data_IF_355120786595
#
_entry.id   IF_355120786595
#
_cell.length_a   1.000
_cell.length_b   1.000
_cell.length_c   1.000
_cell.angle_alpha   90.00
_cell.angle_beta   90.00
_cell.angle_gamma   90.00
#
_symmetry.space_group_name_H-M   'P 1'
#
loop_
_entity.id
_entity.type
_entity.pdbx_description
1 polymer ?
#
# COMPACT_ATOMS: atom_id res chain seq x y z
N UNK A 1 16.27 -6.09 -6.22
CA UNK A 1 16.46 -5.07 -4.89
C UNK A 1 14.80 -4.47 -5.57
N UNK A 2 13.68 -5.17 -5.32
CA UNK A 2 12.19 -5.04 -5.87
C UNK A 2 11.35 -3.73 -5.73
N UNK A 3 11.33 -2.91 -6.52
CA UNK A 3 10.82 -1.79 -6.88
C UNK A 3 9.23 -1.64 -5.81
N UNK A 4 8.37 -2.97 -6.18
CA UNK A 4 7.17 -3.22 -5.75
C UNK A 4 7.04 -3.04 -4.13
N UNK A 5 8.00 -3.30 -3.18
CA UNK A 5 8.06 -3.77 -1.84
C UNK A 5 8.49 -2.01 -0.94
N UNK A 6 8.60 -1.10 -2.16
CA UNK A 6 8.85 0.03 -1.91
C UNK A 6 7.46 0.77 -2.16
N UNK A 7 7.27 1.03 -3.07
CA UNK A 7 5.88 1.37 -3.50
C UNK A 7 4.72 1.42 -2.59
N UNK A 8 4.46 0.08 -2.12
CA UNK A 8 3.34 -0.29 -0.98
C UNK A 8 3.94 0.15 0.06
N UNK A 9 4.75 0.18 0.68
CA UNK A 9 5.38 1.28 1.71
C UNK A 9 5.39 2.66 1.64
N UNK A 10 5.64 3.18 0.36
CA UNK A 10 5.10 4.59 0.32
C UNK A 10 4.57 5.15 0.27
N UNK A 11 3.44 4.46 -0.15
CA UNK A 11 1.81 4.68 -0.15
C UNK A 11 1.14 4.98 1.68
N UNK A 12 1.43 3.53 1.95
CA UNK A 12 1.19 3.63 3.90
C UNK A 12 1.89 4.58 4.50
N UNK A 13 3.02 4.89 3.87
CA UNK A 13 3.83 6.20 4.41
C UNK A 13 2.94 7.60 4.27
N UNK A 14 2.97 7.70 3.03
CA UNK A 14 2.29 9.00 2.63
C UNK A 14 0.74 8.73 3.12
N UNK A 15 0.02 7.81 2.92
CA UNK A 15 -1.21 7.67 3.52
C UNK A 15 -1.48 8.84 5.14
N UNK A 16 -0.11 8.01 5.82
CA UNK A 16 -0.25 8.41 7.18
C UNK A 16 0.28 9.67 7.41
N UNK A 17 0.94 10.02 6.73
CA UNK A 17 1.55 11.84 6.70
C UNK A 17 0.41 12.98 6.21
N UNK A 18 -0.57 12.36 5.54
CA UNK A 18 -1.73 13.01 5.21
C UNK A 18 -2.58 12.86 6.09
N UNK A 19 -2.51 11.77 6.44
CA UNK A 19 -3.64 11.71 7.60
C UNK A 19 -3.22 12.25 8.94
N UNK A 20 -2.56 12.11 9.61
CA UNK A 20 -1.34 13.24 10.47
C UNK A 20 -1.66 14.67 10.30
N UNK A 21 -1.39 14.82 9.47
CA UNK A 21 -1.36 16.54 8.79
C UNK A 21 -3.18 17.47 8.94
N UNK A 22 -3.84 16.21 7.99
CA UNK A 22 -5.20 16.83 8.00
C UNK A 22 -5.48 16.33 9.50
N UNK A 23 -5.32 15.67 10.15
CA UNK A 23 -6.25 16.24 11.94
C UNK A 23 -5.48 17.41 12.26
N UNK A 24 -3.72 17.32 12.69
CA UNK A 24 -3.81 18.53 12.90
C UNK A 24 -4.26 19.81 12.67
N UNK A 25 -4.21 20.18 10.96
CA UNK A 25 -4.68 21.44 10.57
C UNK A 25 -5.93 21.52 10.28
N UNK A 26 -6.83 20.74 10.43
CA UNK A 26 -8.37 20.69 10.46
C UNK A 26 -8.89 20.45 9.09
N UNK A 27 -7.83 20.08 8.39
CA UNK A 27 -8.62 19.91 6.56
C UNK A 27 -8.65 18.27 6.53
N UNK A 28 -10.04 17.81 6.75
CA UNK A 28 -10.82 16.69 6.50
C UNK A 28 -10.41 16.29 5.22
N UNK A 29 -10.10 16.81 3.81
CA UNK A 29 -9.71 16.23 2.44
C UNK A 29 -8.32 15.34 2.56
N UNK A 30 -7.70 16.54 3.29
CA UNK A 30 -6.28 15.66 3.73
C UNK A 30 -6.30 14.22 4.42
N UNK A 31 -7.62 14.41 5.29
CA UNK A 31 -7.49 13.54 6.51
C UNK A 31 -8.18 12.31 5.50
N UNK A 32 -9.27 12.59 4.72
CA UNK A 32 -9.85 11.41 4.14
C UNK A 32 -9.06 11.00 3.36
N UNK A 33 -8.05 11.72 2.36
CA UNK A 33 -7.00 11.27 0.83
C UNK A 33 -5.68 10.26 2.33
N UNK A 34 -5.74 10.74 3.06
CA UNK A 34 -4.80 9.67 3.86
C UNK A 34 -5.38 8.61 4.53
N UNK A 35 -6.64 8.29 4.72
CA UNK A 35 -7.04 6.89 4.75
C UNK A 35 -7.55 6.34 3.84
N UNK A 36 -7.64 6.95 3.10
CA UNK A 36 -8.47 6.32 1.00
C UNK A 36 -7.18 5.54 0.50
N UNK A 37 -5.71 6.35 1.13
CA UNK A 37 -4.50 5.67 0.16
C UNK A 37 -4.00 4.61 1.23
N UNK A 38 -4.21 4.81 2.64
CA UNK A 38 -3.40 3.77 3.61
C UNK A 38 -4.26 2.18 2.81
N UNK A 39 -5.94 2.60 2.87
CA UNK A 39 -6.90 1.01 2.63
C UNK A 39 -6.29 0.76 1.44
N UNK A 40 -6.66 1.60 0.13
CA UNK A 40 -5.72 1.21 -1.03
C UNK A 40 -4.69 0.67 -1.05
N UNK A 41 -3.46 1.07 -0.62
CA UNK A 41 -2.07 0.67 -0.22
C UNK A 41 -2.11 -0.69 0.42
N UNK A 42 -2.68 -1.07 1.41
CA UNK A 42 -2.99 -2.33 2.02
C UNK A 42 -3.62 -3.44 1.01
N UNK A 43 -4.99 -2.82 0.59
CA UNK A 43 -5.08 -4.35 -0.61
C UNK A 43 -4.73 -4.42 -1.89
N UNK A 44 -3.84 -3.32 -2.69
CA UNK A 44 -2.51 -3.52 -3.28
C UNK A 44 -1.61 -4.40 -2.46
N UNK A 45 -1.22 -4.15 -1.57
CA UNK A 45 -0.14 -5.03 -0.50
C UNK A 45 -0.78 -6.67 -0.69
N UNK A 46 -1.63 -7.07 -0.14
CA UNK A 46 -2.50 -8.11 0.00
C UNK A 46 -2.48 -8.98 -1.48
N UNK A 47 -3.21 -8.18 -2.55
CA UNK A 47 -3.25 -8.62 -3.74
C UNK A 47 -1.95 -8.92 -4.48
N UNK A 48 -1.06 -8.30 -4.34
CA UNK A 48 0.43 -8.30 -4.88
C UNK A 48 1.10 -9.99 -4.18
N UNK A 49 1.16 -9.98 -2.73
CA UNK A 49 1.81 -10.98 -1.95
C UNK A 49 0.47 -11.91 -2.34
N UNK A 50 -0.76 -12.24 -2.67
CA UNK A 50 -1.33 -13.05 -3.30
C UNK A 50 -0.81 -14.03 -4.86
N UNK A 51 -0.48 -12.73 -5.34
CA UNK A 51 -0.20 -13.01 -6.61
C UNK A 51 1.01 -13.18 -6.94
N UNK A 52 1.99 -13.03 -6.17
CA UNK A 52 3.32 -13.25 -5.80
C UNK A 52 3.43 -15.01 -5.52
N UNK A 53 2.81 -15.14 -4.78
CA UNK A 53 2.83 -16.64 -4.24
C UNK A 53 2.06 -17.04 -4.51
N UNK A 54 1.07 -17.18 -5.80
CA UNK A 54 0.83 -18.05 -6.81
C UNK A 54 2.08 -18.04 -8.06
N UNK A 55 2.56 -17.14 -8.18
CA UNK A 55 3.49 -16.92 -9.32
C UNK A 55 4.92 -17.87 -8.98
N UNK A 56 4.90 -17.87 -7.79
CA UNK A 56 6.12 -18.49 -7.40
C UNK A 56 6.25 -19.90 -7.13
N UNK A 57 4.81 -20.27 -6.84
CA UNK A 57 3.94 -21.64 -6.61
C UNK A 57 4.32 -22.46 -8.22
N UNK A 58 3.35 -21.48 -9.21
CA UNK A 58 3.43 -21.85 -10.42
C UNK A 58 5.01 -22.28 -11.24
N UNK A 59 5.80 -20.95 -10.94
CA UNK A 59 7.11 -21.24 -11.25
C UNK A 59 8.08 -22.52 -11.44
N UNK A 60 7.71 -22.62 -9.62
CA UNK A 60 8.23 -24.11 -9.10
C UNK A 60 7.96 -25.37 -9.29
N UNK A 61 6.52 -25.52 -9.79
CA UNK A 61 5.72 -26.58 -10.53
C UNK A 61 6.67 -26.85 -11.88
N UNK A 62 6.70 -25.77 -12.87
CA UNK A 62 7.39 -25.71 -14.09
C UNK A 62 8.89 -26.31 -14.43
N UNK A 63 9.29 -25.71 -13.20
CA UNK A 63 10.78 -26.37 -13.29
C UNK A 63 11.29 -28.39 -12.58
#
# INVERSE_FOLDING_TARGET
MDKDRTTGVGHQVKGAIKEGVGKITGNDQLETEGKAERVGGKVQEGVGKGKDTLRDAADSLKK
#
